data_IF_608127588898
#
_entry.id   IF_608127588898
#
_cell.length_a   1.000
_cell.length_b   1.000
_cell.length_c   1.000
_cell.angle_alpha   90.00
_cell.angle_beta   90.00
_cell.angle_gamma   90.00
#
_symmetry.space_group_name_H-M   'P 1'
#
loop_
_entity.id
_entity.type
_entity.pdbx_description
1 polymer ?
#
# COMPACT_ATOMS: atom_id res chain seq x y z
N UNK A 1 2.09 -28.19 -25.90
CA UNK A 1 2.35 -28.29 -24.70
C UNK A 1 3.81 -27.45 -23.89
N UNK A 2 5.04 -27.95 -24.26
CA UNK A 2 5.91 -27.44 -24.37
C UNK A 2 6.25 -25.39 -24.07
N UNK A 3 5.52 -25.47 -25.21
CA UNK A 3 5.59 -23.88 -24.96
C UNK A 3 4.77 -23.28 -24.00
N UNK A 4 3.39 -24.05 -23.57
CA UNK A 4 2.61 -23.81 -22.69
C UNK A 4 3.28 -23.11 -21.19
N UNK A 5 4.55 -24.68 -20.98
CA UNK A 5 5.33 -24.69 -19.75
C UNK A 5 6.30 -23.91 -19.40
N UNK A 6 6.93 -23.67 -20.66
CA UNK A 6 7.96 -22.34 -20.63
C UNK A 6 7.47 -21.53 -20.28
N UNK A 7 5.82 -20.86 -20.84
CA UNK A 7 5.49 -19.51 -20.37
C UNK A 7 5.18 -19.65 -18.98
N UNK A 8 4.63 -20.67 -18.07
CA UNK A 8 3.82 -20.67 -17.09
C UNK A 8 5.69 -20.57 -16.18
N UNK A 9 6.80 -20.96 -16.57
CA UNK A 9 8.03 -21.34 -15.85
C UNK A 9 8.66 -19.48 -15.94
N UNK A 10 8.03 -19.12 -17.10
CA UNK A 10 8.96 -17.64 -17.19
C UNK A 10 7.90 -16.73 -16.53
N UNK A 11 6.71 -17.16 -16.07
CA UNK A 11 5.70 -16.27 -15.53
C UNK A 11 5.83 -16.30 -14.54
N UNK A 12 6.30 -17.51 -13.77
CA UNK A 12 6.31 -17.54 -12.43
C UNK A 12 7.73 -17.19 -11.72
N UNK A 13 8.70 -17.37 -12.87
CA UNK A 13 10.21 -17.03 -12.46
C UNK A 13 10.28 -15.19 -12.39
N UNK A 14 9.44 -14.08 -13.54
CA UNK A 14 9.45 -13.07 -13.45
C UNK A 14 8.63 -12.89 -11.98
N UNK A 15 7.37 -13.38 -11.65
CA UNK A 15 6.81 -12.99 -10.64
C UNK A 15 7.48 -13.33 -9.10
N UNK A 16 8.30 -14.07 -9.19
CA UNK A 16 9.50 -14.32 -8.23
C UNK A 16 10.21 -13.22 -7.86
N UNK A 17 11.28 -13.06 -9.06
CA UNK A 17 12.33 -11.82 -9.11
C UNK A 17 11.48 -10.68 -8.72
N UNK A 18 10.11 -10.49 -9.30
CA UNK A 18 9.53 -8.72 -8.54
C UNK A 18 9.34 -8.82 -7.73
N UNK A 19 8.50 -9.78 -6.91
CA UNK A 19 8.22 -9.64 -4.91
C UNK A 19 9.47 -9.51 -4.49
N UNK A 20 11.02 -10.54 -4.94
CA UNK A 20 12.08 -10.61 -4.37
C UNK A 20 12.10 -8.60 -4.50
N UNK A 21 12.74 -8.35 -5.23
CA UNK A 21 12.75 -7.11 -5.37
C UNK A 21 12.21 -6.02 -4.67
N UNK A 22 10.94 -6.25 -4.67
CA UNK A 22 9.84 -5.32 -3.76
C UNK A 22 9.91 -5.34 -2.17
N UNK A 23 10.72 -6.62 -1.57
CA UNK A 23 10.84 -7.15 -0.37
C UNK A 23 12.16 -6.40 -0.41
N UNK A 24 13.31 -6.71 -1.21
CA UNK A 24 14.78 -6.29 -0.72
C UNK A 24 14.61 -4.50 -0.73
N UNK A 25 13.91 -3.94 -1.73
CA UNK A 25 13.62 -2.49 -1.57
C UNK A 25 13.48 -2.31 -0.50
N UNK A 26 12.14 -2.75 -0.09
CA UNK A 26 11.02 -2.44 0.93
C UNK A 26 11.89 -2.65 2.45
N UNK A 27 13.05 -3.35 2.53
CA UNK A 27 13.71 -3.90 3.86
C UNK A 27 14.64 -3.28 3.72
N UNK A 28 15.40 -2.50 2.69
CA UNK A 28 16.67 -1.64 2.57
C UNK A 28 16.06 -0.15 3.21
N UNK A 29 14.74 1.05 2.28
CA UNK A 29 14.25 1.55 2.42
C UNK A 29 13.67 1.30 3.94
N UNK A 30 13.05 0.53 4.66
CA UNK A 30 12.65 0.77 5.73
C UNK A 30 14.15 0.89 7.22
N UNK A 31 15.04 0.21 7.08
CA UNK A 31 16.37 0.08 7.49
C UNK A 31 17.15 1.35 7.45
N UNK A 32 17.15 2.41 6.33
CA UNK A 32 17.46 3.64 6.09
C UNK A 32 16.72 4.69 6.21
N UNK A 33 15.57 4.83 6.41
CA UNK A 33 14.61 5.60 6.80
C UNK A 33 15.42 6.58 8.36
N UNK A 34 15.28 8.24 8.34
CA UNK A 34 15.52 8.74 9.53
C UNK A 34 14.80 8.84 10.44
N UNK A 35 13.28 9.60 10.32
CA UNK A 35 12.04 9.62 10.52
C UNK A 35 11.23 8.67 10.81
N UNK A 36 9.90 9.35 11.07
CA UNK A 36 8.65 8.17 11.62
C UNK A 36 7.44 8.67 10.75
N UNK A 37 7.59 9.79 9.42
CA UNK A 37 6.60 9.63 8.78
C UNK A 37 6.18 8.95 7.73
N UNK A 38 4.76 8.45 8.01
CA UNK A 38 4.86 7.34 6.48
C UNK A 38 3.63 7.72 5.73
N UNK A 39 3.79 7.90 4.91
CA UNK A 39 2.71 7.84 3.33
C UNK A 39 2.14 6.77 2.62
N UNK A 40 1.09 6.87 2.85
CA UNK A 40 0.56 5.59 2.14
C UNK A 40 -0.22 6.02 1.03
N UNK A 41 0.07 5.26 0.12
CA UNK A 41 -0.23 5.75 -1.21
C UNK A 41 -1.50 4.71 -2.06
N UNK A 42 -2.37 5.51 -2.39
CA UNK A 42 -3.04 4.34 -4.02
C UNK A 42 -3.68 5.21 -4.86
N UNK A 43 -3.67 4.91 -5.95
CA UNK A 43 -4.68 5.86 -6.91
C UNK A 43 -5.39 6.96 -6.81
N UNK A 44 -6.57 6.62 -6.23
CA UNK A 44 -7.47 7.03 -5.86
C UNK A 44 -7.61 7.62 -4.54
N UNK A 45 -7.29 6.93 -3.45
CA UNK A 45 -7.07 8.12 -2.06
C UNK A 45 -8.68 7.01 -1.72
N UNK A 46 -9.41 5.74 -2.15
CA UNK A 46 -10.73 6.41 -1.87
C UNK A 46 -10.96 4.85 -1.11
N UNK A 47 -9.58 3.82 -0.85
CA UNK A 47 -10.29 2.84 -0.47
C UNK A 47 -8.91 2.04 0.02
N UNK A 48 -7.76 1.50 -0.85
CA UNK A 48 -6.19 1.12 -0.62
C UNK A 48 -6.22 1.58 0.27
N UNK A 49 -5.06 2.87 0.15
CA UNK A 49 -5.08 3.57 0.94
C UNK A 49 -5.08 4.06 2.12
N UNK A 50 -6.07 5.06 2.41
CA UNK A 50 -7.18 5.15 3.66
C UNK A 50 -7.02 3.81 4.41
N UNK A 51 -7.59 2.82 3.72
CA UNK A 51 -7.78 1.41 4.42
C UNK A 51 -6.54 0.82 5.36
N UNK A 52 -5.38 1.21 4.50
CA UNK A 52 -4.23 0.94 5.43
C UNK A 52 -3.87 1.92 6.17
N UNK A 53 -4.01 3.08 5.99
CA UNK A 53 -3.87 4.13 6.60
C UNK A 53 -4.38 4.25 8.28
N UNK A 54 -5.80 3.81 8.35
CA UNK A 54 -6.59 4.08 9.44
C UNK A 54 -5.85 2.92 10.35
N UNK A 55 -5.48 1.72 9.89
CA UNK A 55 -5.28 0.87 10.40
C UNK A 55 -4.26 0.23 10.77
N UNK A 56 -2.94 1.32 10.22
CA UNK A 56 -1.64 1.42 10.83
C UNK A 56 -1.85 2.80 11.67
N UNK A 57 -2.46 3.48 11.66
CA UNK A 57 -2.86 4.63 13.04
C UNK A 57 -3.21 3.75 14.71
N UNK A 58 -4.35 3.19 14.08
CA UNK A 58 -4.32 2.21 15.16
C UNK A 58 -4.01 1.41 15.87
N UNK A 59 -2.90 0.67 14.99
CA UNK A 59 -1.39 -0.14 16.19
C UNK A 59 -0.18 0.74 16.40
N UNK A 60 -0.14 1.93 15.61
CA UNK A 60 0.82 2.70 16.10
C UNK A 60 0.21 3.89 17.02
N UNK A 61 -0.31 4.13 17.60
CA UNK A 61 -1.24 4.73 18.46
C UNK A 61 0.44 5.12 19.59
N UNK A 62 0.57 3.97 20.20
CA UNK A 62 1.17 4.53 21.57
C UNK A 62 2.68 4.41 20.95
N UNK A 63 3.50 4.67 19.53
CA UNK A 63 4.21 5.24 18.76
C UNK A 63 4.67 6.20 18.19
N UNK A 64 5.72 7.01 17.63
CA UNK A 64 6.49 8.42 17.16
C UNK A 64 5.77 8.08 15.69
N UNK A 65 5.36 7.07 15.21
CA UNK A 65 4.93 6.88 13.79
C UNK A 65 3.36 7.92 13.46
N UNK A 66 3.90 9.01 12.84
CA UNK A 66 2.50 9.65 11.96
C UNK A 66 2.32 9.19 11.05
N UNK A 67 1.32 8.76 10.78
CA UNK A 67 0.77 7.91 8.99
C UNK A 67 -0.18 8.92 8.73
N UNK A 68 -0.09 9.50 7.09
CA UNK A 68 -0.99 9.85 6.59
C UNK A 68 -1.34 9.17 4.97
N UNK A 69 -2.35 9.80 4.35
CA UNK A 69 -2.93 8.73 3.12
C UNK A 69 -2.75 9.47 2.25
N UNK A 70 -2.54 9.54 0.74
CA UNK A 70 -3.27 10.39 -0.06
C UNK A 70 -2.97 9.75 -1.74
N UNK A 71 -3.21 9.53 -2.58
CA UNK A 71 -3.31 9.76 -4.08
C UNK A 71 -2.92 10.83 -5.16
N UNK A 72 -2.84 10.16 -6.24
CA UNK A 72 -2.58 10.99 -7.49
C UNK A 72 -3.76 11.35 -8.23
N UNK A 73 -5.02 11.03 -7.99
CA UNK A 73 -6.27 11.40 -8.88
C UNK A 73 -6.67 13.00 -8.38
N UNK A 74 -7.35 13.54 -9.94
CA UNK A 74 -7.78 15.27 -9.87
C UNK A 74 -8.43 15.80 -8.31
N UNK A 75 -9.37 14.98 -8.54
CA UNK A 75 -10.62 15.11 -7.49
C UNK A 75 -10.29 14.92 -6.23
N UNK A 76 -10.24 15.84 -5.12
CA UNK A 76 -9.81 15.62 -3.79
C UNK A 76 -11.03 15.72 -2.94
N UNK A 77 -11.60 15.53 -1.74
CA UNK A 77 -12.38 15.72 -1.34
C UNK A 77 -13.40 14.17 -1.03
N UNK A 78 -13.20 13.42 -1.80
CA UNK A 78 -13.82 12.55 -2.10
C UNK A 78 -14.48 11.32 -0.92
N UNK A 79 -15.56 10.62 -0.42
CA UNK A 79 -15.65 9.68 0.02
C UNK A 79 -15.14 8.23 -0.53
N UNK A 80 -14.87 7.36 0.89
CA UNK A 80 -15.19 6.03 0.14
C UNK A 80 -16.60 6.06 0.39
N UNK A 81 -16.54 4.50 -0.73
CA UNK A 81 -18.20 4.29 -0.98
C UNK A 81 -18.62 3.93 0.03
N UNK A 82 -19.79 3.52 0.22
CA UNK A 82 -20.55 2.88 1.13
C UNK A 82 -20.29 1.44 1.51
N UNK A 83 -20.15 0.53 0.28
CA UNK A 83 -19.83 -0.54 0.18
C UNK A 83 -18.15 -1.41 0.81
N UNK A 84 -17.03 0.00 0.64
CA UNK A 84 -15.92 -0.34 1.00
C UNK A 84 -16.02 0.01 2.21
N UNK A 85 -16.89 1.10 2.92
CA UNK A 85 -16.75 1.38 4.41
C UNK A 85 -17.73 0.36 5.18
N UNK A 86 -18.51 -0.43 4.45
CA UNK A 86 -19.19 -1.61 5.33
C UNK A 86 -18.15 -2.61 5.47
N UNK A 87 -17.24 -3.23 4.21
CA UNK A 87 -16.41 -4.30 4.04
C UNK A 87 -15.08 -3.86 4.62
N UNK A 88 -14.66 -2.55 5.05
CA UNK A 88 -13.84 -2.26 6.41
C UNK A 88 -14.03 -2.31 7.55
N UNK A 89 -15.18 -1.97 8.36
CA UNK A 89 -15.73 -2.37 9.29
C UNK A 89 -15.35 -4.05 9.61
N UNK A 90 -16.13 -4.78 8.93
CA UNK A 90 -16.10 -5.73 9.13
C UNK A 90 -14.66 -6.30 9.71
N UNK A 91 -12.88 -5.62 9.17
CA UNK A 91 -11.87 -6.00 9.81
C UNK A 91 -11.94 -4.60 10.84
N UNK A 92 -12.81 -4.21 11.51
CA UNK A 92 -12.56 -2.89 12.28
C UNK A 92 -12.18 -1.90 11.95
N UNK A 93 -12.04 -1.56 10.75
CA UNK A 93 -11.52 0.00 9.91
C UNK A 93 -12.60 0.38 9.54
N UNK A 94 -12.51 1.95 10.47
CA UNK A 94 -13.44 2.81 9.78
C UNK A 94 -13.35 3.82 9.01
N UNK A 95 -13.59 3.72 7.97
CA UNK A 95 -13.35 5.00 6.78
C UNK A 95 -14.49 5.89 6.64
N UNK A 96 -15.33 6.17 7.16
CA UNK A 96 -16.56 7.27 7.45
C UNK A 96 -16.51 8.72 7.37
N UNK A 97 -15.36 9.14 7.87
CA UNK A 97 -14.28 10.28 8.06
C UNK A 97 -13.73 10.45 6.75
N UNK A 98 -13.34 9.86 6.33
CA UNK A 98 -12.36 10.01 5.40
C UNK A 98 -12.64 10.56 4.14
N UNK A 99 -11.32 11.00 4.09
CA UNK A 99 -11.56 12.13 2.65
C UNK A 99 -10.44 12.01 1.93
N UNK A 100 -10.70 11.79 0.61
CA UNK A 100 -9.51 11.49 -0.95
C UNK A 100 -8.47 12.75 -1.05
N UNK A 101 -7.07 12.30 -0.59
CA UNK A 101 -6.37 13.55 -0.35
C UNK A 101 -5.24 13.34 -2.06
N UNK A 102 -4.41 14.46 -2.53
CA UNK A 102 -4.07 14.39 -3.74
C UNK A 102 -2.14 14.65 -3.04
N UNK A 103 -1.33 13.47 -3.39
CA UNK A 103 0.01 13.70 -3.37
C UNK A 103 0.31 15.38 -3.84
N UNK A 104 1.29 16.18 -3.36
CA UNK A 104 2.17 16.98 -3.67
C UNK A 104 3.73 16.52 -3.62
N UNK A 105 3.99 17.65 -4.12
CA UNK A 105 6.08 17.78 -2.97
C UNK A 105 6.47 17.75 -1.72
N UNK A 106 5.37 18.78 -1.15
CA UNK A 106 5.31 19.04 0.65
C UNK A 106 5.04 17.79 0.84
N UNK A 107 3.96 16.83 0.63
CA UNK A 107 3.34 15.70 1.32
C UNK A 107 4.90 14.57 0.86
N UNK A 108 5.31 14.41 -0.19
CA UNK A 108 6.82 13.66 -0.62
C UNK A 108 7.87 13.87 0.46
N UNK A 109 8.16 15.29 0.44
CA UNK A 109 8.86 15.73 1.50
C UNK A 109 9.16 15.25 2.94
N UNK A 110 7.78 15.85 3.41
CA UNK A 110 7.08 15.40 4.80
C UNK A 110 7.28 13.83 4.92
N UNK A 111 7.34 12.88 4.36
CA UNK A 111 7.47 11.28 4.28
C UNK A 111 8.65 11.05 4.60
N UNK A 112 9.28 10.17 5.17
CA UNK A 112 10.24 9.34 5.53
C UNK A 112 10.18 8.13 4.52
N UNK A 113 9.00 7.23 4.58
CA UNK A 113 8.41 6.40 3.83
C UNK A 113 7.00 6.18 3.39
N UNK A 114 7.38 5.86 2.30
CA UNK A 114 6.03 5.95 1.49
C UNK A 114 5.53 4.41 1.17
N UNK A 115 4.26 3.83 1.74
CA UNK A 115 3.88 2.30 1.31
C UNK A 115 3.01 2.99 -0.15
N UNK A 116 3.14 2.37 -0.59
CA UNK A 116 2.54 2.31 -1.65
C UNK A 116 1.49 0.49 -2.49
N UNK A 117 0.64 0.29 -3.11
CA UNK A 117 0.21 -1.08 -3.58
C UNK A 117 0.41 -1.19 -4.79
N UNK A 118 1.33 -0.90 -5.70
CA UNK A 118 1.15 -1.18 -7.28
C UNK A 118 2.54 -0.67 -7.84
N UNK A 119 2.69 -1.48 -8.90
CA UNK A 119 3.95 -0.68 -9.57
C UNK A 119 3.43 0.64 -10.07
N UNK A 120 2.32 0.32 -10.81
CA UNK A 120 1.20 2.27 -10.89
C UNK A 120 1.84 3.04 -9.90
N UNK A 121 1.73 2.94 -8.66
CA UNK A 121 1.72 4.00 -8.16
C UNK A 121 3.37 4.43 -7.87
N UNK A 122 4.38 3.00 -7.74
CA UNK A 122 5.35 3.28 -7.78
C UNK A 122 5.74 4.33 -9.28
N UNK A 123 5.12 4.29 -10.30
CA UNK A 123 5.76 5.18 -11.88
C UNK A 123 5.31 6.01 -11.26
N UNK A 124 4.16 6.34 -11.32
CA UNK A 124 3.71 7.75 -10.52
C UNK A 124 3.90 8.36 -9.74
N UNK A 125 4.70 8.15 -8.52
CA UNK A 125 5.94 8.19 -7.67
C UNK A 125 7.26 9.13 -8.09
N UNK A 126 7.00 9.00 -9.80
CA UNK A 126 8.48 9.67 -10.26
C UNK A 126 8.43 10.85 -10.33
N UNK A 127 7.38 11.57 -10.62
CA UNK A 127 6.86 13.00 -10.64
C UNK A 127 7.13 14.04 -9.49
N UNK A 128 8.01 13.03 -8.61
CA UNK A 128 7.76 13.91 -7.22
C UNK A 128 9.90 13.69 -7.16
N UNK A 129 10.07 14.56 -5.87
CA UNK A 129 11.88 14.24 -6.23
C UNK A 129 11.76 13.66 -5.07
N UNK A 130 12.54 12.73 -4.83
CA UNK A 130 13.82 12.07 -3.73
C UNK A 130 12.60 11.15 -3.09
N UNK A 131 11.58 10.75 -4.00
CA UNK A 131 10.88 9.50 -3.50
C UNK A 131 11.69 7.99 -3.74
N UNK A 132 12.41 7.49 -4.55
CA UNK A 132 12.46 6.29 -4.75
C UNK A 132 13.16 5.28 -3.83
N UNK A 133 14.28 6.16 -2.61
CA UNK A 133 14.57 5.63 -1.61
C UNK A 133 13.83 5.26 -0.16
N UNK A 134 12.48 6.03 -0.71
CA UNK A 134 11.36 6.12 0.39
C UNK A 134 10.36 4.79 0.27
N UNK A 135 10.21 4.21 -1.04
CA UNK A 135 9.16 3.07 -1.21
C UNK A 135 9.16 1.64 -0.33
N UNK A 136 8.04 1.94 -0.06
CA UNK A 136 7.66 0.32 0.61
C UNK A 136 6.59 -0.39 0.43
N UNK A 137 6.33 -1.35 -0.64
CA UNK A 137 5.42 -2.07 -1.29
C UNK A 137 4.53 -2.74 0.06
N UNK A 138 3.65 -2.51 0.21
CA UNK A 138 2.24 -3.00 1.00
C UNK A 138 2.41 -4.09 1.19
N UNK A 139 2.22 -5.06 0.38
CA UNK A 139 2.36 -6.31 0.27
C UNK A 139 3.69 -6.86 0.67
N UNK A 140 4.87 -6.31 0.88
CA UNK A 140 6.23 -6.69 0.94
C UNK A 140 6.79 -7.87 2.23
N UNK A 141 6.23 -7.07 3.46
CA UNK A 141 6.10 -8.31 4.27
C UNK A 141 5.25 -9.19 4.75
N UNK A 142 3.75 -10.03 3.30
CA UNK A 142 3.29 -11.27 3.82
C UNK A 142 3.94 -12.29 3.06
N UNK A 143 3.88 -13.39 3.70
CA UNK A 143 4.40 -14.45 3.75
C UNK A 143 4.19 -15.33 1.89
N UNK A 144 4.60 -15.84 1.54
CA UNK A 144 4.37 -16.32 -0.11
C UNK A 144 3.35 -15.36 -0.91
N UNK A 145 2.63 -14.43 -0.48
CA UNK A 145 2.20 -13.75 -1.25
C UNK A 145 2.84 -12.80 -2.59
N UNK A 146 1.94 -11.78 -3.21
CA UNK A 146 2.35 -11.34 -3.96
C UNK A 146 2.62 -9.83 -3.48
N UNK A 147 3.64 -9.02 -3.55
CA UNK A 147 3.90 -7.35 -3.00
C UNK A 147 3.02 -6.72 -3.58
N UNK A 148 2.23 -6.78 -4.74
CA UNK A 148 1.54 -5.86 -5.24
C UNK A 148 -0.27 -5.87 -4.84
N UNK A 149 -0.91 -5.09 -4.40
CA UNK A 149 -2.84 -5.32 -3.60
C UNK A 149 -3.31 -4.90 -4.95
N UNK A 150 -4.06 -5.57 -5.69
CA UNK A 150 -4.84 -5.09 -6.86
C UNK A 150 -6.05 -4.12 -6.53
N UNK A 151 -6.43 -3.56 -7.71
CA UNK A 151 -7.35 -2.28 -7.84
C UNK A 151 -8.58 -3.16 -7.56
N UNK A 152 -9.56 -3.14 -6.13
CA UNK A 152 -10.73 -3.73 -6.13
C UNK A 152 -11.91 -2.71 -7.34
N UNK A 153 -11.46 -1.77 -7.92
CA UNK A 153 -12.35 -0.93 -8.72
C UNK A 153 -12.59 -2.08 -9.72
N UNK A 154 -14.31 -2.27 -9.79
CA UNK A 154 -14.93 -3.09 -10.78
C UNK A 154 -14.84 -4.21 -10.54
N UNK A 155 -14.42 -4.92 -9.64
CA UNK A 155 -14.26 -6.07 -9.46
C UNK A 155 -15.69 -6.84 -8.87
N UNK A 156 -15.57 -8.01 -9.17
CA UNK A 156 -16.57 -9.26 -8.37
C UNK A 156 -16.81 -9.01 -6.71
N UNK A 157 -17.69 -8.68 -5.74
CA UNK A 157 -17.25 -9.18 -4.15
C UNK A 157 -16.85 -10.27 -3.66
N UNK A 158 -16.08 -11.47 -3.95
CA UNK A 158 -15.80 -12.27 -3.57
C UNK A 158 -14.34 -11.80 -4.09
N UNK A 159 -14.11 -11.13 -5.13
CA UNK A 159 -12.65 -10.42 -5.50
C UNK A 159 -12.11 -9.44 -4.72
N UNK A 160 -13.07 -8.46 -4.21
CA UNK A 160 -12.81 -7.15 -3.90
C UNK A 160 -12.37 -7.77 -1.92
N UNK A 161 -13.78 -9.19 -1.35
CA UNK A 161 -13.09 -9.19 -0.09
C UNK A 161 -11.30 -10.13 -0.13
N UNK A 162 -11.16 -11.22 -1.15
CA UNK A 162 -9.71 -11.28 -0.90
C UNK A 162 -8.52 -10.14 -1.12
N UNK A 163 -8.78 -8.89 -1.73
CA UNK A 163 -8.02 -7.83 -1.74
C UNK A 163 -7.92 -7.32 -0.70
N UNK A 164 -9.45 -7.30 0.18
CA UNK A 164 -9.36 -6.53 1.44
C UNK A 164 -8.47 -7.71 2.93
N UNK A 165 -8.60 -8.39 2.59
CA UNK A 165 -8.29 -10.00 3.68
C UNK A 165 -6.36 -9.48 3.17
N UNK A 166 -5.99 -9.32 2.45
CA UNK A 166 -4.48 -8.79 1.35
C UNK A 166 -3.91 -7.27 2.48
N UNK A 167 -5.15 -6.46 1.80
CA UNK A 167 -4.88 -4.93 2.48
C UNK A 167 -4.67 -5.61 4.19
N UNK A 168 -5.69 -6.00 4.63
CA UNK A 168 -5.67 -6.15 6.19
C UNK A 168 -4.41 -6.92 7.15
N UNK A 169 -3.67 -8.38 6.71
CA UNK A 169 -2.64 -8.85 6.44
C UNK A 169 -1.30 -7.96 6.47
N UNK A 170 -1.62 -7.14 5.33
CA UNK A 170 -0.32 -6.09 5.15
C UNK A 170 -0.52 -5.31 5.95
N UNK A 171 -1.16 -4.68 6.64
CA UNK A 171 -1.27 -3.38 6.94
C UNK A 171 -0.85 -4.09 8.94
N UNK A 172 -0.90 -5.28 9.10
CA UNK A 172 -0.63 -5.72 10.40
C UNK A 172 0.97 -5.91 10.25
N UNK A 173 1.32 -6.83 9.42
CA UNK A 173 2.66 -7.05 8.87
C UNK A 173 3.79 -5.70 8.52
N UNK A 174 3.01 -4.65 8.15
CA UNK A 174 3.68 -3.53 8.21
C UNK A 174 3.67 -3.06 9.37
N UNK A 175 2.82 -2.75 10.13
CA UNK A 175 2.28 -2.27 11.48
C UNK A 175 4.31 -2.89 12.44
N UNK A 176 4.40 -4.53 12.75
CA UNK A 176 4.99 -5.20 13.20
C UNK A 176 6.54 -4.57 12.94
N UNK A 177 6.76 -4.66 11.20
CA UNK A 177 7.99 -4.08 10.94
C UNK A 177 8.13 -2.58 11.17
N UNK A 178 7.16 -1.61 11.01
CA UNK A 178 7.41 -0.56 11.83
C UNK A 178 8.00 -0.19 12.93
N UNK A 179 7.73 -1.23 14.01
CA UNK A 179 7.42 -1.10 15.66
C UNK A 179 8.77 -1.58 15.41
N UNK A 180 9.27 -2.60 15.07
CA UNK A 180 11.07 -3.62 14.89
C UNK A 180 11.71 -2.34 14.66
N UNK A 181 11.42 -1.26 13.96
CA UNK A 181 12.73 -0.53 14.13
C UNK A 181 12.92 0.44 14.72
#
# INVERSE_FOLDING_TARGET
MIVRIARSLQRRWRHRRYRRQAVEESRRNLAAASGRNVLVMCYGNIYRSPYIGEKLRSRLLESEWKVRSAGFHDRVGRPCSSNHIAMAAEFGVDLTQHRSARIDQSLADWADLIVIMDGFNRDALRAYAATDNKVIWAGAFNEDEQADIDDPYGRSPARIRQIVEQLDRSAETLAAALLGR
#
